data_IF_853377856892
#
_entry.id   IF_853377856892
#
_cell.length_a   1.000
_cell.length_b   1.000
_cell.length_c   1.000
_cell.angle_alpha   90.00
_cell.angle_beta   90.00
_cell.angle_gamma   90.00
#
_symmetry.space_group_name_H-M   'P 1'
#
loop_
_entity.id
_entity.type
_entity.pdbx_description
1 polymer ?
#
# COMPACT_ATOMS: atom_id res chain seq x y z
N UNK A 1 -2.81 19.70 2.94
CA UNK A 1 -1.75 18.68 3.05
C UNK A 1 -1.94 17.69 2.28
N UNK A 2 -1.86 17.29 1.28
CA UNK A 2 -1.62 15.79 0.34
C UNK A 2 -1.30 14.70 1.94
N UNK A 3 -2.55 14.03 2.31
CA UNK A 3 -1.36 13.16 3.44
C UNK A 3 -1.77 11.59 2.77
N UNK A 4 -0.64 10.94 3.89
CA UNK A 4 -0.01 9.80 3.77
C UNK A 4 -0.19 8.64 4.65
N UNK A 5 -1.13 8.65 4.77
CA UNK A 5 -2.00 7.10 6.39
C UNK A 5 -0.73 6.30 6.18
N UNK A 6 -1.22 6.28 7.81
CA UNK A 6 -0.16 4.63 8.33
C UNK A 6 -1.32 3.46 8.02
N UNK A 7 -0.80 2.33 7.25
CA UNK A 7 -1.68 1.18 7.36
C UNK A 7 -1.16 0.74 8.91
N UNK A 8 -1.98 0.25 9.72
CA UNK A 8 -1.70 -0.55 10.87
C UNK A 8 -2.66 -2.03 10.56
N UNK A 9 -1.83 -2.73 10.45
CA UNK A 9 -2.03 -4.68 10.46
C UNK A 9 -2.46 -4.62 11.85
N UNK A 10 -3.69 -5.22 11.63
CA UNK A 10 -4.07 -5.10 13.23
C UNK A 10 -4.79 -6.84 12.76
N UNK A 11 -4.11 -7.47 13.83
CA UNK A 11 -4.71 -9.10 14.53
C UNK A 11 -4.82 -9.14 16.20
N UNK A 12 -6.41 -8.94 16.05
CA UNK A 12 -7.38 -8.86 17.51
C UNK A 12 -7.09 -10.83 17.59
N UNK A 13 -6.66 -10.63 19.19
CA UNK A 13 -6.68 -11.90 19.85
C UNK A 13 -7.28 -11.92 21.24
N UNK A 14 -7.96 -13.05 21.82
CA UNK A 14 -7.95 -13.06 23.37
C UNK A 14 -7.03 -12.43 23.73
N UNK A 15 -7.13 -11.07 25.11
CA UNK A 15 -6.11 -11.05 25.75
C UNK A 15 -5.37 -9.77 25.48
N UNK A 16 -4.79 -10.08 24.42
CA UNK A 16 -4.18 -8.92 23.59
C UNK A 16 -4.37 -8.81 21.52
N UNK A 17 -3.58 -7.86 21.11
CA UNK A 17 -3.53 -7.57 19.87
C UNK A 17 -2.13 -7.62 19.35
N UNK A 18 -2.11 -7.99 18.28
CA UNK A 18 -0.39 -7.38 17.64
C UNK A 18 -0.87 -6.81 16.38
N UNK A 19 -0.09 -5.34 16.81
CA UNK A 19 -0.35 -4.21 15.80
C UNK A 19 0.75 -4.19 14.75
N UNK A 20 0.99 -3.91 13.43
CA UNK A 20 2.38 -3.41 12.80
C UNK A 20 2.04 -2.47 11.49
N UNK A 21 2.66 -1.40 11.84
CA UNK A 21 2.61 -0.35 10.96
C UNK A 21 3.00 0.27 9.76
N UNK A 22 2.61 0.18 9.29
CA UNK A 22 3.32 0.49 7.68
C UNK A 22 3.16 1.78 7.04
N UNK A 23 4.15 2.32 6.78
CA UNK A 23 4.15 3.83 6.48
C UNK A 23 4.04 4.14 4.77
N UNK A 24 3.01 4.56 4.30
CA UNK A 24 2.77 5.03 3.16
C UNK A 24 3.80 6.26 2.34
N UNK A 25 4.03 6.91 3.22
CA UNK A 25 4.71 7.93 2.64
C UNK A 25 6.17 7.85 2.12
N UNK A 26 6.34 8.00 0.77
CA UNK A 26 7.35 7.54 0.00
C UNK A 26 8.87 8.86 0.50
N UNK A 27 8.67 9.67 1.41
CA UNK A 27 9.51 10.01 2.04
C UNK A 27 9.99 9.46 3.84
N UNK A 28 9.35 8.33 3.95
CA UNK A 28 9.59 7.60 4.84
C UNK A 28 10.81 6.87 5.13
N UNK A 29 11.72 6.82 6.25
CA UNK A 29 12.73 6.42 6.27
C UNK A 29 12.75 4.87 6.19
N UNK A 30 11.60 4.44 6.11
CA UNK A 30 11.45 2.45 6.30
C UNK A 30 10.14 2.66 5.99
N UNK A 31 9.49 1.25 5.22
CA UNK A 31 7.68 1.17 5.46
C UNK A 31 7.32 0.61 6.40
N UNK A 32 8.55 -0.96 6.87
CA UNK A 32 7.80 -1.36 8.35
C UNK A 32 8.29 -0.71 8.68
N UNK A 33 7.51 0.31 10.09
CA UNK A 33 8.04 0.87 11.31
C UNK A 33 8.01 0.73 12.55
N UNK A 34 7.03 -0.10 13.01
CA UNK A 34 7.05 -0.42 14.05
C UNK A 34 5.88 -1.80 14.13
N UNK A 35 6.03 -2.49 15.50
CA UNK A 35 5.34 -4.00 15.87
C UNK A 35 5.13 -3.91 17.24
N UNK A 36 4.19 -4.41 17.84
CA UNK A 36 3.22 -4.25 19.48
C UNK A 36 2.73 -5.60 19.09
N UNK A 37 2.70 -6.03 20.85
CA UNK A 37 1.76 -6.85 21.17
C UNK A 37 1.41 -6.11 22.85
N UNK A 38 0.03 -5.89 22.92
CA UNK A 38 -0.12 -5.39 23.52
C UNK A 38 -2.04 -5.75 23.37
N UNK A 39 -2.33 -5.39 25.46
CA UNK A 39 -3.50 -5.61 25.34
C UNK A 39 -4.47 -3.76 25.22
N UNK A 40 -3.61 -2.86 24.75
CA UNK A 40 -4.37 -1.48 24.54
C UNK A 40 -3.73 -0.90 23.13
N UNK A 41 -4.59 -1.19 22.57
CA UNK A 41 -4.17 -0.50 21.04
C UNK A 41 -4.41 0.68 20.82
N UNK A 42 -4.93 1.78 21.60
CA UNK A 42 -5.19 3.09 22.14
C UNK A 42 -4.30 3.75 20.73
N UNK A 43 -3.51 4.48 21.46
CA UNK A 43 -3.40 5.33 20.42
C UNK A 43 -2.38 4.88 19.41
N UNK A 44 -1.87 3.21 19.10
CA UNK A 44 -1.25 3.01 17.91
C UNK A 44 -2.34 3.00 16.87
N UNK A 45 -3.39 3.19 16.92
CA UNK A 45 -4.61 3.06 15.95
C UNK A 45 -5.24 4.31 15.16
N UNK A 46 -4.95 5.31 16.03
CA UNK A 46 -5.47 6.87 15.70
C UNK A 46 -4.56 7.15 14.39
N UNK A 47 -5.95 7.70 13.49
CA UNK A 47 -5.43 8.59 12.24
C UNK A 47 -4.38 7.18 11.30
N UNK A 48 -4.55 5.82 11.81
CA UNK A 48 -4.21 5.13 10.69
C UNK A 48 -5.53 4.56 10.19
N UNK A 49 -5.07 3.72 9.05
CA UNK A 49 -6.45 2.83 8.19
C UNK A 49 -5.68 1.43 8.71
N UNK A 50 -6.92 0.72 9.04
CA UNK A 50 -7.07 -0.28 9.59
C UNK A 50 -7.00 -1.66 8.56
N UNK A 51 -6.27 -2.32 8.51
CA UNK A 51 -6.13 -3.79 7.40
C UNK A 51 -5.92 -5.32 8.52
N UNK A 52 -7.81 -5.35 8.80
CA UNK A 52 -8.03 -6.64 9.27
C UNK A 52 -7.21 -7.83 9.23
N UNK A 53 -6.41 -8.74 9.88
CA UNK A 53 -5.72 -10.25 9.28
C UNK A 53 -6.92 -11.10 9.43
N UNK A 54 -6.86 -11.61 8.43
CA UNK A 54 -8.03 -12.15 7.89
C UNK A 54 -8.91 -11.95 7.20
N UNK A 55 -9.03 -11.07 7.19
CA UNK A 55 -10.05 -10.14 6.22
C UNK A 55 -9.83 -10.24 4.75
N UNK A 56 -10.67 -8.89 4.33
CA UNK A 56 -10.24 -9.15 2.83
C UNK A 56 -9.25 -7.42 2.27
N UNK A 57 -8.98 -7.04 3.41
CA UNK A 57 -8.60 -5.40 3.16
C UNK A 57 -7.42 -5.37 2.46
N UNK A 58 -6.69 -6.35 2.72
CA UNK A 58 -5.62 -6.22 1.73
C UNK A 58 -5.42 -6.61 0.25
N UNK A 59 -6.54 -7.24 0.17
CA UNK A 59 -7.31 -7.43 -1.53
C UNK A 59 -7.91 -6.45 -1.82
N UNK A 60 -8.76 -5.84 -0.98
CA UNK A 60 -9.48 -4.19 -1.64
C UNK A 60 -8.39 -3.61 -1.75
N UNK A 61 -7.06 -3.41 -0.89
CA UNK A 61 -5.96 -2.32 -0.94
C UNK A 61 -5.58 -2.26 -2.70
N UNK A 62 -5.50 -3.43 -2.85
CA UNK A 62 -4.59 -3.83 -4.28
C UNK A 62 -5.36 -4.07 -5.24
N UNK A 63 -6.84 -3.95 -5.23
CA UNK A 63 -7.85 -3.35 -6.03
C UNK A 63 -7.95 -2.13 -6.66
N UNK A 64 -7.72 -1.21 -5.37
CA UNK A 64 -7.90 -0.27 -5.72
C UNK A 64 -6.26 0.25 -6.08
N UNK A 65 -5.46 -0.09 -5.79
CA UNK A 65 -4.27 0.24 -6.52
C UNK A 65 -4.60 -0.23 -8.00
N UNK A 66 -4.62 -1.48 -7.97
CA UNK A 66 -4.89 -1.79 -9.65
C UNK A 66 -5.89 -0.85 -10.68
N UNK A 67 -7.04 -0.15 -9.86
CA UNK A 67 -7.76 0.23 -10.34
C UNK A 67 -7.06 1.92 -11.15
N UNK A 68 -6.48 2.67 -9.94
CA UNK A 68 -5.82 3.70 -10.36
C UNK A 68 -4.91 3.41 -11.34
N UNK A 69 -3.60 2.43 -11.13
CA UNK A 69 -3.11 2.12 -12.34
C UNK A 69 -3.42 1.71 -13.52
N UNK A 70 -4.68 0.80 -13.95
CA UNK A 70 -5.78 0.86 -15.19
C UNK A 70 -6.06 2.31 -15.77
N UNK A 71 -6.28 3.27 -14.78
CA UNK A 71 -6.53 4.38 -15.08
C UNK A 71 -5.77 5.39 -15.84
N UNK A 72 -4.53 5.59 -15.40
CA UNK A 72 -3.12 5.94 -15.48
C UNK A 72 -2.44 5.21 -17.22
N UNK A 73 -2.85 3.99 -17.15
CA UNK A 73 -2.51 3.15 -18.49
C UNK A 73 -2.93 3.36 -19.60
N UNK A 74 -4.59 3.70 -18.97
CA UNK A 74 -5.36 3.94 -20.13
C UNK A 74 -5.05 5.46 -20.46
N UNK A 75 -4.54 6.45 -19.57
CA UNK A 75 -4.44 7.73 -20.21
C UNK A 75 -3.05 7.85 -21.26
N UNK A 76 -2.18 7.25 -20.58
CA UNK A 76 -0.91 6.93 -21.30
C UNK A 76 -0.97 6.63 -22.85
N UNK A 77 -1.53 5.48 -22.90
CA UNK A 77 -2.27 5.34 -24.29
C UNK A 77 -2.74 6.15 -24.84
N UNK A 78 -3.91 6.65 -24.60
CA UNK A 78 -4.72 7.48 -24.95
C UNK A 78 -3.73 9.25 -25.35
N UNK A 79 -2.99 9.19 -24.97
CA UNK A 79 -1.43 9.88 -25.16
C UNK A 79 -0.60 9.92 -26.06
N UNK A 80 -0.28 8.31 -26.23
CA UNK A 80 0.68 7.59 -27.50
C UNK A 80 -0.59 7.88 -28.07
N UNK A 81 -1.69 7.69 -28.63
CA UNK A 81 -2.82 7.90 -29.75
C UNK A 81 -2.64 9.19 -30.33
N UNK A 82 -2.76 10.71 -29.52
CA UNK A 82 -3.14 12.11 -29.81
C UNK A 82 -1.51 11.80 -30.40
N UNK A 83 -0.65 11.64 -30.10
CA UNK A 83 0.83 11.96 -29.65
C UNK A 83 2.01 11.06 -29.90
N UNK A 84 2.08 10.50 -31.30
CA UNK A 84 3.07 9.35 -31.57
C UNK A 84 4.31 9.01 -31.47
N UNK A 85 5.21 10.46 -30.98
CA UNK A 85 6.39 10.11 -31.03
C UNK A 85 6.33 10.35 -29.22
N UNK A 86 5.36 10.21 -28.41
CA UNK A 86 5.60 9.97 -27.03
C UNK A 86 6.14 8.69 -26.32
N UNK A 87 7.20 8.62 -25.48
CA UNK A 87 7.60 6.99 -24.99
C UNK A 87 6.60 6.92 -23.53
N UNK A 88 5.61 5.62 -24.17
CA UNK A 88 5.64 4.95 -22.68
C UNK A 88 6.17 4.59 -21.71
N UNK A 89 6.32 5.24 -20.17
CA UNK A 89 6.42 4.75 -19.02
C UNK A 89 6.50 3.32 -19.24
N UNK A 90 7.71 2.34 -18.46
CA UNK A 90 7.61 1.13 -18.41
C UNK A 90 7.08 0.89 -16.67
N UNK A 91 5.64 0.10 -16.80
CA UNK A 91 4.77 -0.37 -15.49
C UNK A 91 4.88 -1.36 -15.24
N UNK A 92 5.90 -1.93 -13.66
CA UNK A 92 5.79 -3.29 -13.58
C UNK A 92 4.51 -3.43 -13.06
N UNK A 93 3.97 -4.47 -13.15
CA UNK A 93 2.27 -5.32 -12.81
C UNK A 93 2.57 -5.33 -10.88
N UNK A 94 1.13 -5.01 -10.33
CA UNK A 94 1.14 -5.31 -9.19
C UNK A 94 1.39 -6.58 -8.75
N UNK A 95 2.11 -6.61 -7.74
CA UNK A 95 2.65 -7.78 -7.21
C UNK A 95 1.30 -8.49 -6.14
N UNK A 96 1.15 -9.77 -6.48
CA UNK A 96 -0.31 -10.67 -5.70
C UNK A 96 0.51 -11.25 -4.77
N UNK A 97 1.09 -10.80 -3.28
CA UNK A 97 2.26 -11.56 -2.24
C UNK A 97 0.63 -12.70 -1.77
N UNK A 98 1.50 -13.81 -1.60
CA UNK A 98 0.41 -14.75 -0.96
C UNK A 98 1.45 -14.89 0.70
N UNK A 99 0.42 -14.50 1.23
CA UNK A 99 0.11 -13.99 2.64
C UNK A 99 0.66 -15.28 3.55
N UNK A 100 -0.01 -16.52 2.97
CA UNK A 100 0.39 -17.84 3.71
C UNK A 100 1.86 -18.38 3.26
N UNK A 101 2.24 -17.90 2.22
CA UNK A 101 3.89 -18.42 1.80
C UNK A 101 4.78 -17.10 2.31
N UNK A 102 4.73 -16.17 2.76
CA UNK A 102 5.18 -15.00 3.55
C UNK A 102 5.25 -15.75 4.62
N UNK A 103 4.01 -16.01 5.31
CA UNK A 103 3.95 -16.73 6.75
C UNK A 103 4.92 -17.85 7.09
N UNK A 104 5.26 -17.97 6.77
CA UNK A 104 6.29 -19.54 6.31
C UNK A 104 7.45 -19.37 7.03
N UNK A 105 8.11 -17.76 6.14
CA UNK A 105 9.56 -17.30 6.95
C UNK A 105 9.42 -16.33 7.70
N UNK A 106 8.30 -16.17 8.65
CA UNK A 106 8.27 -15.61 9.87
C UNK A 106 9.66 -16.59 10.94
N UNK A 107 10.24 -15.63 11.70
CA UNK A 107 10.80 -15.88 12.54
C UNK A 107 10.59 -15.20 14.06
N UNK A 108 10.07 -15.22 15.26
CA UNK A 108 9.65 -14.58 16.14
C UNK A 108 8.56 -15.15 16.92
N UNK A 109 7.94 -14.19 18.16
CA UNK A 109 6.61 -15.13 18.48
C UNK A 109 5.35 -15.86 18.04
N UNK A 110 5.21 -17.04 17.79
CA UNK A 110 4.16 -17.40 17.42
C UNK A 110 3.25 -16.44 16.59
N UNK A 111 2.89 -16.03 17.79
CA UNK A 111 1.67 -14.71 17.79
C UNK A 111 1.67 -13.71 16.56
N UNK A 112 2.33 -13.14 16.74
CA UNK A 112 2.61 -12.03 15.67
C UNK A 112 3.22 -12.66 13.84
N UNK A 113 3.13 -13.85 13.89
CA UNK A 113 3.11 -14.44 12.73
C UNK A 113 2.32 -14.16 11.63
N UNK A 114 0.57 -14.10 11.47
CA UNK A 114 -0.37 -13.80 10.76
C UNK A 114 0.00 -12.00 10.27
N UNK A 115 0.13 -11.17 11.33
CA UNK A 115 0.05 -9.77 11.54
C UNK A 115 1.22 -9.14 10.14
N UNK A 116 2.88 -10.20 11.10
CA UNK A 116 3.80 -9.48 10.00
C UNK A 116 3.52 -10.29 8.79
N UNK A 117 2.97 -11.22 8.35
CA UNK A 117 3.33 -12.05 6.46
C UNK A 117 1.89 -10.94 5.84
N UNK A 118 0.82 -10.41 6.70
CA UNK A 118 0.01 -9.42 5.32
C UNK A 118 0.48 -7.90 5.98
N UNK A 119 1.63 -7.84 6.98
CA UNK A 119 2.23 -6.34 6.88
C UNK A 119 3.38 -6.43 6.24
N UNK A 120 4.05 -7.04 5.95
CA UNK A 120 5.06 -7.69 4.56
C UNK A 120 4.17 -7.69 3.22
N UNK A 121 3.26 -8.06 2.93
CA UNK A 121 2.45 -8.29 1.70
C UNK A 121 1.68 -6.78 1.75
N UNK A 122 1.21 -5.87 2.71
CA UNK A 122 0.92 -5.35 2.34
C UNK A 122 1.81 -3.95 2.39
N UNK A 123 3.54 -3.78 2.41
CA UNK A 123 4.73 -3.45 1.95
C UNK A 123 4.78 -3.40 1.03
N UNK A 124 5.01 -4.63 0.09
CA UNK A 124 5.18 -4.85 -1.45
C UNK A 124 4.13 -4.12 -2.02
N UNK A 125 3.24 -3.84 -1.44
CA UNK A 125 2.30 -3.05 -2.55
C UNK A 125 2.48 -1.54 -2.27
N UNK A 126 2.70 -1.63 -1.50
CA UNK A 126 2.95 0.04 -1.01
C UNK A 126 4.47 0.81 -1.98
N UNK A 127 5.26 -0.22 -2.04
CA UNK A 127 6.38 -0.02 -2.61
C UNK A 127 6.59 -0.06 -4.07
N UNK A 128 5.36 -1.03 -4.60
CA UNK A 128 5.38 -0.75 -5.69
C UNK A 128 4.13 0.32 -6.15
N UNK A 129 3.44 1.01 -5.31
CA UNK A 129 2.94 1.53 -5.64
C UNK A 129 3.70 3.32 -5.65
N UNK A 130 4.69 3.29 -4.82
CA UNK A 130 5.74 4.57 -5.31
C UNK A 130 6.47 4.43 -6.57
N UNK A 131 7.07 3.04 -6.46
CA UNK A 131 7.94 3.09 -8.07
C UNK A 131 6.46 3.18 -9.16
N UNK A 132 5.42 3.01 -9.48
CA UNK A 132 4.33 2.96 -10.51
C UNK A 132 4.49 4.99 -10.15
N UNK A 133 4.30 5.97 -9.46
CA UNK A 133 3.94 7.26 -8.85
C UNK A 133 5.53 7.47 -9.77
N UNK A 134 6.30 7.00 -9.07
CA UNK A 134 7.79 7.81 -9.90
C UNK A 134 8.00 7.72 -10.86
N UNK A 135 7.69 6.58 -11.49
CA UNK A 135 7.43 6.24 -13.06
C UNK A 135 6.89 7.31 -13.77
N UNK A 136 5.48 7.45 -13.29
CA UNK A 136 4.48 8.62 -13.43
C UNK A 136 4.82 10.03 -13.81
N UNK A 137 5.24 10.64 -12.58
CA UNK A 137 5.73 11.81 -12.36
C UNK A 137 6.76 11.87 -13.05
N UNK A 138 7.54 10.92 -13.65
CA UNK A 138 9.03 11.54 -14.79
C UNK A 138 8.34 11.05 -16.08
N UNK A 139 7.15 11.48 -15.94
CA UNK A 139 6.53 11.40 -17.91
C UNK A 139 5.44 13.24 -17.88
N UNK A 140 6.03 14.23 -18.49
CA UNK A 140 5.50 15.47 -18.48
C UNK A 140 3.88 15.10 -18.83
N UNK A 141 3.30 14.75 -19.53
CA UNK A 141 2.45 14.85 -19.89
C UNK A 141 1.34 13.75 -19.10
N UNK A 142 1.52 12.70 -18.19
CA UNK A 142 0.89 12.74 -17.20
C UNK A 142 1.22 13.04 -15.81
N UNK A 143 2.52 14.07 -15.56
CA UNK A 143 2.29 15.12 -14.50
C UNK A 143 1.41 16.24 -14.36
N UNK A 144 1.41 16.92 -15.94
CA UNK A 144 0.54 17.66 -16.18
C UNK A 144 -0.93 17.28 -16.09
N UNK A 145 -1.67 16.03 -15.76
CA UNK A 145 -3.11 15.05 -15.79
C UNK A 145 -3.03 14.99 -14.40
N UNK A 146 -2.75 14.04 -13.64
CA UNK A 146 -2.52 13.96 -12.35
C UNK A 146 -1.42 14.46 -11.33
N UNK A 147 -0.75 15.84 -11.43
CA UNK A 147 -0.16 16.40 -10.28
C UNK A 147 1.63 15.78 -10.78
N UNK A 148 2.61 16.47 -10.47
CA UNK A 148 3.79 16.42 -10.21
C UNK A 148 4.62 15.71 -8.98
N UNK A 149 4.22 15.51 -8.00
CA UNK A 149 4.42 14.19 -6.59
C UNK A 149 3.74 12.73 -6.96
N UNK A 150 4.56 12.42 -5.94
CA UNK A 150 3.78 10.83 -5.72
C UNK A 150 2.77 11.14 -5.23
N UNK A 151 1.93 10.43 -5.08
CA UNK A 151 -0.20 10.34 -4.57
C UNK A 151 0.07 9.75 -3.78
N UNK A 152 -0.92 10.28 -2.72
CA UNK A 152 -0.99 9.12 -1.90
C UNK A 152 -1.22 7.47 -2.49
N UNK A 153 -1.12 6.57 -1.37
CA UNK A 153 -2.05 5.23 -1.75
C UNK A 153 -3.39 5.59 -1.65
N UNK A 154 -4.28 4.70 -3.06
CA UNK A 154 -5.43 4.61 -3.20
C UNK A 154 -6.12 3.71 -2.19
N UNK A 155 -6.46 4.32 -1.10
CA UNK A 155 -7.30 3.46 -0.03
C UNK A 155 -8.66 4.20 -0.12
N UNK A 156 -9.42 2.97 -0.31
CA UNK A 156 -10.79 3.15 -0.71
C UNK A 156 -11.39 3.87 0.91
N UNK A 157 -12.66 4.58 0.28
CA UNK A 157 -13.33 5.61 1.62
C UNK A 157 -13.63 4.33 2.98
N UNK A 158 -13.81 2.90 2.25
CA UNK A 158 -14.74 1.53 3.00
C UNK A 158 -14.06 1.01 4.28
N UNK A 159 -12.42 1.34 4.13
CA UNK A 159 -11.65 0.98 4.83
C UNK A 159 -11.55 2.32 6.37
N UNK A 160 -12.46 3.34 6.57
CA UNK A 160 -12.58 3.82 7.13
C UNK A 160 -13.35 4.10 8.22
N UNK A 161 -13.99 2.32 8.27
CA UNK A 161 -15.38 1.88 9.01
C UNK A 161 -15.15 0.43 9.98
#
# INVERSE_FOLDING_TARGET
>A
MTAYPVLAVVDKRPGNSVIWHVQTDPDSPGILTGAWITADEGSLLDGAVHLTVGSTDLEKLADAVEAEVAKVRSSAQAAKKATPSITLPRFDDLPRPDVAEIAQTYHGEPEAREAWAMAVAAAEIVEYWHGFEAARKMRRYLAEEYGPDVRPLPIGRDLDT
#
